data_IF_566282538210
#
_entry.id   IF_566282538210
#
_cell.length_a   1.000
_cell.length_b   1.000
_cell.length_c   1.000
_cell.angle_alpha   90.00
_cell.angle_beta   90.00
_cell.angle_gamma   90.00
#
_symmetry.space_group_name_H-M   'P 1'
#
loop_
_entity.id
_entity.type
_entity.pdbx_description
1 polymer ?
#
# COMPACT_ATOMS: atom_id res chain seq x y z
N UNK A 1 -7.73 5.96 -10.56
CA UNK A 1 -6.26 5.93 -10.94
C UNK A 1 -5.78 5.98 -12.36
N UNK A 2 -5.81 5.19 -12.94
CA UNK A 2 -5.85 5.49 -14.61
C UNK A 2 -6.43 6.51 -15.19
N UNK A 3 -7.71 6.90 -14.44
CA UNK A 3 -8.26 7.76 -15.47
C UNK A 3 -7.96 9.10 -14.59
N UNK A 4 -7.48 9.50 -14.12
CA UNK A 4 -7.29 10.60 -13.93
C UNK A 4 -5.53 11.58 -13.85
N UNK A 5 -4.78 10.31 -13.75
CA UNK A 5 -3.64 10.39 -14.39
C UNK A 5 -3.39 10.78 -16.24
N UNK A 6 -3.36 11.58 -16.39
CA UNK A 6 -3.66 11.84 -18.02
C UNK A 6 -2.74 12.95 -18.90
N UNK A 7 -2.42 13.57 -17.86
CA UNK A 7 -1.00 14.92 -18.64
C UNK A 7 0.49 14.39 -18.69
N UNK A 8 0.56 14.94 -19.82
CA UNK A 8 2.17 14.30 -20.51
C UNK A 8 3.02 13.70 -19.53
N UNK A 9 2.93 14.87 -17.96
CA UNK A 9 4.11 15.34 -17.15
C UNK A 9 3.76 14.06 -15.67
N UNK A 10 2.97 13.51 -16.13
CA UNK A 10 1.85 12.88 -14.77
C UNK A 10 2.40 11.72 -14.57
N UNK A 11 3.13 11.54 -12.99
CA UNK A 11 3.78 10.08 -12.99
C UNK A 11 2.70 9.76 -11.96
N UNK A 12 2.22 8.01 -12.00
CA UNK A 12 1.28 7.44 -11.05
C UNK A 12 2.36 6.51 -10.83
N UNK A 13 2.31 6.52 -9.62
CA UNK A 13 3.00 5.65 -8.40
C UNK A 13 1.94 5.04 -7.63
N UNK A 14 2.05 3.67 -7.34
CA UNK A 14 1.61 2.32 -7.04
C UNK A 14 2.85 1.40 -6.37
N UNK A 15 2.43 1.08 -5.00
CA UNK A 15 2.64 0.54 -4.26
C UNK A 15 2.60 -1.02 -4.62
N UNK A 16 3.22 -2.01 -4.75
CA UNK A 16 3.46 -3.54 -4.24
C UNK A 16 2.79 -4.05 -2.84
N UNK A 17 1.57 -4.41 -2.58
CA UNK A 17 1.35 -4.95 -1.37
C UNK A 17 1.76 -6.25 -1.24
N UNK A 18 2.22 -6.54 0.12
CA UNK A 18 2.46 -7.97 0.68
C UNK A 18 0.84 -8.24 0.40
N UNK A 19 1.25 -9.13 -0.83
CA UNK A 19 -0.22 -10.66 -1.02
C UNK A 19 -0.18 -11.46 -0.36
N UNK A 20 -1.02 -11.68 1.04
CA UNK A 20 -1.45 -12.96 1.44
C UNK A 20 -1.73 -13.83 0.49
N UNK A 21 -1.49 -15.48 0.57
CA UNK A 21 -1.90 -16.57 -0.50
C UNK A 21 -3.21 -15.82 -0.75
N UNK A 22 -4.10 -15.86 0.47
CA UNK A 22 -5.83 -15.83 -0.65
C UNK A 22 -5.97 -14.36 -1.08
N UNK A 23 -5.17 -13.29 -0.92
CA UNK A 23 -5.33 -12.58 -1.70
C UNK A 23 -5.17 -12.21 -3.04
N UNK A 24 -4.19 -13.65 -3.39
CA UNK A 24 -4.05 -13.40 -4.70
C UNK A 24 -4.60 -14.35 -5.96
N UNK A 25 -5.85 -14.43 -5.38
CA UNK A 25 -7.11 -15.52 -5.54
C UNK A 25 -7.98 -14.40 -6.40
N UNK A 26 -8.35 -13.73 -5.02
CA UNK A 26 -9.76 -12.98 -4.94
C UNK A 26 -9.92 -11.35 -5.27
N UNK A 27 -8.36 -10.74 -6.09
CA UNK A 27 -8.60 -9.69 -6.81
C UNK A 27 -7.37 -9.29 -7.66
N UNK A 28 -7.95 -8.42 -8.82
CA UNK A 28 -7.12 -8.56 -9.80
C UNK A 28 -5.64 -7.55 -9.27
N UNK A 29 -4.36 -7.34 -9.65
CA UNK A 29 -3.52 -6.74 -8.86
C UNK A 29 -3.39 -5.38 -9.91
N UNK A 30 -3.40 -4.65 -8.88
CA UNK A 30 -3.52 -3.21 -9.14
C UNK A 30 -3.06 -2.27 -9.91
N UNK A 31 -1.69 -3.03 -9.41
CA UNK A 31 -0.37 -2.24 -9.83
C UNK A 31 -0.34 -2.82 -11.61
N UNK A 32 -0.75 -4.24 -11.67
CA UNK A 32 -1.20 -4.74 -12.82
C UNK A 32 -1.94 -3.95 -14.18
N UNK A 33 -2.83 -3.75 -13.09
CA UNK A 33 -3.88 -2.89 -13.89
C UNK A 33 -3.75 -1.42 -14.49
N UNK A 34 -2.74 -0.69 -13.36
CA UNK A 34 -2.20 0.68 -14.01
C UNK A 34 -1.30 -0.02 -14.56
N UNK A 35 -0.24 -0.51 -14.50
CA UNK A 35 0.38 -0.65 -15.82
C UNK A 35 0.05 -1.01 -17.50
N UNK A 36 -1.27 -1.88 -17.37
CA UNK A 36 -1.66 -2.41 -18.56
C UNK A 36 -2.05 -1.23 -19.34
N UNK A 37 -2.78 0.15 -18.07
CA UNK A 37 -4.18 0.73 -18.52
C UNK A 37 -3.59 2.10 -18.64
N UNK A 38 -2.67 2.53 -18.07
CA UNK A 38 -2.07 4.12 -17.73
C UNK A 38 -1.99 4.68 -19.05
N UNK A 39 -2.38 6.12 -19.41
CA UNK A 39 -1.91 6.22 -20.48
C UNK A 39 -0.46 7.43 -19.85
N UNK A 40 -0.05 7.35 -18.68
CA UNK A 40 1.61 7.85 -18.09
C UNK A 40 2.21 6.75 -17.89
N UNK A 41 3.58 7.08 -17.27
CA UNK A 41 4.36 6.53 -16.58
C UNK A 41 3.85 5.80 -15.67
N UNK A 42 4.19 4.58 -15.24
CA UNK A 42 4.23 4.27 -13.78
C UNK A 42 5.12 3.66 -13.13
N UNK A 43 5.38 4.32 -11.36
CA UNK A 43 6.39 3.82 -10.96
C UNK A 43 5.96 3.00 -9.99
N UNK A 44 6.30 1.60 -9.72
CA UNK A 44 5.93 0.49 -9.05
C UNK A 44 7.12 0.37 -7.54
N UNK A 45 6.72 0.68 -6.45
CA UNK A 45 7.47 0.89 -5.94
C UNK A 45 7.52 -0.83 -4.60
N UNK A 46 9.00 -1.42 -4.28
CA UNK A 46 8.57 -2.81 -3.75
C UNK A 46 7.90 -2.42 -2.26
N UNK A 47 7.56 -3.49 -1.72
CA UNK A 47 7.43 -3.71 -0.22
C UNK A 47 8.89 -3.36 0.64
N UNK A 48 8.55 -2.41 1.61
CA UNK A 48 10.16 -2.13 2.14
C UNK A 48 9.92 -3.26 3.46
N UNK A 49 11.59 -3.48 4.01
CA UNK A 49 11.31 -4.39 5.49
C UNK A 49 10.08 -3.33 6.60
N UNK A 50 10.31 -2.07 6.41
CA UNK A 50 9.73 -1.37 7.04
C UNK A 50 8.27 -1.85 7.15
N UNK A 51 8.19 -1.56 6.00
CA UNK A 51 6.58 -2.26 6.01
C UNK A 51 6.06 -3.30 6.59
N UNK A 52 7.19 -4.62 6.46
CA UNK A 52 6.68 -5.66 7.09
C UNK A 52 6.61 -5.71 8.60
N UNK A 53 8.09 -4.68 8.98
CA UNK A 53 7.86 -4.67 10.50
C UNK A 53 6.37 -3.53 11.01
N UNK A 54 5.80 -3.18 10.15
CA UNK A 54 5.18 -2.03 10.62
C UNK A 54 3.55 -2.36 11.29
N UNK A 55 3.80 -4.01 9.73
CA UNK A 55 2.53 -4.96 9.45
C UNK A 55 2.75 -5.71 10.81
N UNK A 56 3.85 -5.88 11.08
CA UNK A 56 3.80 -6.73 12.78
C UNK A 56 3.42 -6.09 13.97
N UNK A 57 3.77 -4.68 14.06
CA UNK A 57 3.31 -3.98 15.26
C UNK A 57 2.20 -3.40 15.08
N UNK A 58 1.47 -3.08 13.57
CA UNK A 58 0.06 -2.94 13.55
C UNK A 58 -0.82 -4.49 14.13
N UNK A 59 -0.32 -5.43 14.06
CA UNK A 59 -0.85 -6.94 14.10
C UNK A 59 -0.85 -6.60 15.34
N UNK A 60 0.20 -6.37 16.55
CA UNK A 60 0.34 -6.47 17.79
C UNK A 60 -0.54 -5.75 18.55
N UNK A 61 -0.45 -4.12 18.25
CA UNK A 61 -1.18 -3.70 18.55
C UNK A 61 -2.86 -3.31 18.39
N UNK A 62 -3.21 -4.37 17.01
CA UNK A 62 -4.66 -4.43 16.62
C UNK A 62 -5.00 -5.70 17.33
N UNK A 63 -4.43 -6.55 18.11
CA UNK A 63 -4.31 -7.19 19.37
C UNK A 63 -4.17 -7.43 20.97
N UNK A 64 -3.58 -5.63 20.62
CA UNK A 64 -3.71 -5.03 22.20
C UNK A 64 -3.66 -3.53 22.53
N UNK A 65 -4.81 -3.73 22.86
CA UNK A 65 -5.62 -1.96 23.46
C UNK A 65 -5.23 -0.99 23.19
N UNK A 66 -6.00 0.40 23.53
CA UNK A 66 -5.62 1.37 22.34
C UNK A 66 -4.63 2.36 23.56
N UNK A 67 -3.30 2.83 22.32
CA UNK A 67 -2.62 3.41 23.20
C UNK A 67 -3.01 5.00 23.88
N UNK A 68 -3.27 4.20 25.48
CA UNK A 68 -4.06 6.13 26.36
C UNK A 68 -2.65 6.69 26.72
N UNK A 69 -3.52 8.38 25.37
CA UNK A 69 -2.14 9.71 25.42
C UNK A 69 -2.16 10.18 26.83
N UNK A 70 -2.92 9.64 28.09
CA UNK A 70 -2.74 10.32 29.38
C UNK A 70 -1.02 10.04 29.99
N UNK A 71 -0.54 9.12 29.08
CA UNK A 71 0.59 8.40 29.34
C UNK A 71 2.14 9.49 28.91
N UNK A 72 1.32 10.32 27.84
CA UNK A 72 2.38 11.54 27.48
C UNK A 72 2.29 12.93 27.81
N UNK A 73 1.77 12.97 29.52
CA UNK A 73 1.41 14.44 29.51
C UNK A 73 1.63 14.64 31.00
N UNK A 74 3.01 13.39 31.42
CA UNK A 74 3.67 14.04 32.67
C UNK A 74 5.02 14.42 32.65
#
# INVERSE_FOLDING_TARGET
>A
LVGIARGPEDLLVVATGPRTAFRRLVRPSVARHCLAHAACPVLVVPPSPLQTELEAVHRRNFWRRPLDLGELSA
#
